data_IF_307409607933
#
_entry.id   IF_307409607933
#
_cell.length_a   1.000
_cell.length_b   1.000
_cell.length_c   1.000
_cell.angle_alpha   90.00
_cell.angle_beta   90.00
_cell.angle_gamma   90.00
#
_symmetry.space_group_name_H-M   'P 1'
#
loop_
_entity.id
_entity.type
_entity.pdbx_description
1 polymer ?
#
# COMPACT_ATOMS: atom_id res chain seq x y z
N UNK A 1 -6.19 19.21 -32.63
CA UNK A 1 -5.49 20.24 -31.42
C UNK A 1 -5.55 18.45 -30.14
N UNK A 2 -4.40 18.58 -29.53
CA UNK A 2 -3.72 16.75 -29.15
C UNK A 2 -4.73 16.92 -27.73
N UNK A 3 -5.97 16.38 -27.60
CA UNK A 3 -6.47 16.66 -25.87
C UNK A 3 -5.80 16.37 -24.98
N UNK A 4 -5.26 17.53 -23.89
CA UNK A 4 -4.66 16.90 -23.06
C UNK A 4 -5.11 15.95 -22.12
N UNK A 5 -3.95 14.50 -22.00
CA UNK A 5 -4.27 13.93 -21.38
C UNK A 5 -5.06 13.94 -19.59
N UNK A 6 -6.00 13.14 -19.26
CA UNK A 6 -6.72 13.64 -18.04
C UNK A 6 -5.99 13.66 -16.73
N UNK A 7 -5.76 14.72 -15.62
CA UNK A 7 -5.03 14.38 -14.73
C UNK A 7 -5.17 13.54 -14.40
N UNK A 8 -4.26 12.51 -13.61
CA UNK A 8 -4.33 11.48 -13.03
C UNK A 8 -5.18 11.67 -11.45
N UNK A 9 -5.65 10.95 -10.89
CA UNK A 9 -6.51 10.71 -9.73
C UNK A 9 -5.67 10.25 -8.69
N UNK A 10 -5.33 10.54 -7.17
CA UNK A 10 -4.91 9.92 -6.14
C UNK A 10 -6.66 9.48 -5.23
N UNK A 11 -6.36 7.96 -5.32
CA UNK A 11 -7.54 7.34 -4.94
C UNK A 11 -6.89 7.00 -3.21
N UNK A 12 -7.37 7.55 -2.51
CA UNK A 12 -6.74 7.47 -0.69
C UNK A 12 -7.79 6.42 0.41
N UNK A 13 -7.39 5.34 0.45
CA UNK A 13 -7.61 3.92 0.90
C UNK A 13 -7.64 4.34 2.24
N UNK A 14 -8.59 4.00 3.46
CA UNK A 14 -8.11 4.31 4.92
C UNK A 14 -8.33 2.60 5.16
N UNK A 15 -6.82 1.90 6.23
CA UNK A 15 -6.76 0.45 6.64
C UNK A 15 -7.37 0.27 7.54
N UNK A 16 -8.56 -0.65 7.77
CA UNK A 16 -9.13 -1.15 9.26
C UNK A 16 -8.49 -1.36 10.30
N UNK A 17 -7.29 -1.69 9.78
CA UNK A 17 -5.55 -1.50 10.42
C UNK A 17 -5.91 -0.75 11.90
N UNK A 18 -5.58 0.56 11.27
CA UNK A 18 -5.30 1.87 12.28
C UNK A 18 -6.47 2.00 13.40
N UNK A 19 -7.70 1.02 12.50
CA UNK A 19 -8.98 1.36 14.09
C UNK A 19 -9.00 0.21 14.89
N UNK A 20 -8.30 -0.63 14.80
CA UNK A 20 -8.11 -1.35 15.67
C UNK A 20 -8.19 -1.27 17.40
N UNK A 21 -9.30 -1.38 18.04
CA UNK A 21 -9.00 -1.07 19.52
C UNK A 21 -9.23 0.73 19.62
N UNK A 22 -9.62 0.85 18.61
CA UNK A 22 -10.30 2.32 18.37
C UNK A 22 -11.66 2.16 19.13
N UNK A 23 -11.71 4.13 19.87
CA UNK A 23 -11.05 5.26 20.39
C UNK A 23 -10.08 4.14 21.99
N UNK A 24 -10.86 2.99 22.13
CA UNK A 24 -10.20 2.43 23.58
C UNK A 24 -10.61 0.59 23.07
N UNK A 25 -9.70 0.21 23.35
CA UNK A 25 -10.29 -1.90 23.09
C UNK A 25 -11.40 -2.09 23.84
N UNK A 26 -11.73 -1.47 25.51
CA UNK A 26 -12.90 -1.67 25.96
C UNK A 26 -14.48 -1.43 24.80
N UNK A 27 -14.27 -0.24 24.37
CA UNK A 27 -15.39 0.80 23.66
C UNK A 27 -14.56 0.39 22.21
N UNK A 28 -14.27 -0.59 21.65
CA UNK A 28 -13.62 -0.73 19.94
C UNK A 28 -14.80 -0.37 19.08
N UNK A 29 -14.88 0.52 17.92
CA UNK A 29 -15.94 0.74 16.78
C UNK A 29 -16.10 -0.57 16.09
N UNK A 30 -17.51 -0.86 16.06
CA UNK A 30 -18.24 -1.95 15.17
C UNK A 30 -17.17 -1.76 14.26
N UNK A 31 -17.28 -2.15 12.88
CA UNK A 31 -16.95 -2.16 11.22
C UNK A 31 -17.68 -0.99 10.80
N UNK A 32 -19.39 -1.13 10.67
CA UNK A 32 -20.09 0.01 10.26
C UNK A 32 -19.83 1.40 10.97
N UNK A 33 -19.42 1.66 12.13
CA UNK A 33 -18.73 2.45 13.21
C UNK A 33 -17.92 3.28 11.93
N UNK A 34 -16.52 2.45 11.97
CA UNK A 34 -15.09 2.42 11.60
C UNK A 34 -15.74 2.89 9.68
N UNK A 35 -16.65 2.32 9.17
CA UNK A 35 -16.58 2.92 7.96
C UNK A 35 -17.21 4.07 7.69
N UNK A 36 -18.29 4.35 8.42
CA UNK A 36 -18.57 5.74 8.71
C UNK A 36 -17.77 7.15 9.06
N UNK A 37 -16.56 6.63 10.02
CA UNK A 37 -15.71 7.47 10.58
C UNK A 37 -14.19 7.64 8.87
N UNK A 38 -14.12 6.51 8.04
CA UNK A 38 -13.37 6.41 7.09
C UNK A 38 -14.37 7.81 6.33
N UNK A 39 -15.40 7.32 5.61
CA UNK A 39 -15.78 7.98 4.92
C UNK A 39 -15.77 9.47 5.56
N UNK A 40 -16.12 10.00 7.18
CA UNK A 40 -16.18 11.40 7.69
C UNK A 40 -15.08 11.92 7.58
N UNK A 41 -14.13 11.27 7.66
CA UNK A 41 -12.62 12.19 7.51
C UNK A 41 -12.09 12.00 5.73
N UNK A 42 -12.93 11.86 5.02
CA UNK A 42 -12.63 11.96 3.37
C UNK A 42 -11.92 10.85 2.81
N UNK A 43 -11.84 9.95 3.13
CA UNK A 43 -10.95 8.55 2.35
C UNK A 43 -12.06 8.47 1.07
N UNK A 44 -11.75 7.69 -0.09
CA UNK A 44 -12.23 7.42 -1.21
C UNK A 44 -12.68 6.43 -0.79
N UNK A 45 -11.62 5.26 -0.22
CA UNK A 45 -12.49 3.96 -0.11
C UNK A 45 -11.45 3.42 1.40
N UNK A 46 -11.74 1.95 1.55
CA UNK A 46 -11.36 1.04 2.90
C UNK A 46 -10.34 -0.29 2.00
N UNK A 47 -9.18 -0.07 2.88
CA UNK A 47 -7.98 -0.85 2.48
C UNK A 47 -8.34 -2.19 3.62
N UNK A 48 -8.78 -3.64 3.32
CA UNK A 48 -8.87 -5.04 4.30
C UNK A 48 -8.97 -5.76 3.38
N UNK A 49 -8.82 -6.92 4.22
CA UNK A 49 -9.86 -8.53 4.05
C UNK A 49 -11.18 -7.99 3.88
N UNK A 50 -11.87 -8.06 2.80
CA UNK A 50 -13.18 -7.34 2.63
C UNK A 50 -14.59 -8.75 3.06
N UNK A 51 -14.78 -8.12 4.20
CA UNK A 51 -16.34 -8.61 4.38
C UNK A 51 -17.33 -8.97 3.68
N UNK A 52 -18.51 -9.66 3.78
CA UNK A 52 -19.85 -8.82 2.80
C UNK A 52 -20.51 -8.27 4.06
N UNK A 53 -20.21 -7.90 5.23
CA UNK A 53 -20.54 -6.79 5.95
C UNK A 53 -20.11 -5.34 5.78
N UNK A 54 -18.62 -5.54 5.23
CA UNK A 54 -18.09 -4.34 5.03
C UNK A 54 -18.55 -4.06 3.84
N UNK A 55 -18.89 -4.45 2.75
CA UNK A 55 -19.15 -4.49 1.23
C UNK A 55 -20.93 -3.86 1.66
N UNK A 56 -21.65 -4.15 2.01
CA UNK A 56 -22.52 -3.59 2.68
C UNK A 56 -22.67 -2.25 2.66
N UNK A 57 -21.65 -1.61 3.79
CA UNK A 57 -21.63 -0.76 4.46
C UNK A 57 -21.13 -0.10 3.63
N UNK A 58 -20.14 -0.28 2.74
CA UNK A 58 -19.13 0.39 1.80
C UNK A 58 -20.05 1.05 0.94
N UNK A 59 -20.40 0.07 0.35
CA UNK A 59 -21.80 0.26 -0.95
C UNK A 59 -22.68 1.34 -0.60
N UNK A 60 -23.13 1.87 0.85
CA UNK A 60 -24.34 2.41 1.04
C UNK A 60 -23.63 3.91 1.10
N UNK A 61 -22.00 4.34 1.78
CA UNK A 61 -21.17 5.03 1.74
C UNK A 61 -20.55 5.16 0.35
N UNK A 62 -20.91 4.70 -0.50
CA UNK A 62 -20.07 5.22 -1.43
C UNK A 62 -18.45 5.13 -1.67
N UNK A 63 -17.83 3.89 -0.66
CA UNK A 63 -16.36 3.72 -0.62
C UNK A 63 -16.27 2.22 -1.34
N UNK A 64 -14.88 3.24 -2.02
CA UNK A 64 -14.40 1.90 -2.94
C UNK A 64 -13.47 0.70 -1.83
N UNK A 65 -13.41 -0.11 -2.47
CA UNK A 65 -12.78 -1.09 -2.04
C UNK A 65 -11.72 -1.73 -2.51
N UNK A 66 -9.74 -1.69 -1.85
CA UNK A 66 -9.29 -2.52 -1.69
C UNK A 66 -8.68 -3.26 -0.88
N UNK A 67 -8.23 -4.29 -1.29
CA UNK A 67 -7.77 -5.51 -0.68
C UNK A 67 -6.32 -6.29 -0.43
N UNK A 68 -6.30 -6.73 0.88
CA UNK A 68 -4.72 -7.62 1.17
C UNK A 68 -4.79 -8.69 1.49
N UNK A 69 -4.01 -9.52 1.32
CA UNK A 69 -3.64 -10.82 1.79
C UNK A 69 -2.27 -11.13 1.92
N UNK A 70 -1.73 -12.74 3.19
CA UNK A 70 -1.00 -13.34 2.76
C UNK A 70 -1.06 -14.48 1.92
N UNK A 71 -0.65 -14.66 1.00
CA UNK A 71 -0.35 -15.84 -0.20
C UNK A 71 0.72 -16.99 0.26
N UNK A 72 0.35 -17.93 0.72
CA UNK A 72 1.64 -18.85 0.72
C UNK A 72 1.30 -20.09 -0.61
N UNK A 73 0.56 -20.14 -1.69
CA UNK A 73 0.58 -20.89 -2.66
C UNK A 73 -0.41 -19.94 -3.46
N UNK A 74 -0.18 -20.59 -4.83
CA UNK A 74 -1.65 -20.49 -5.53
C UNK A 74 -3.06 -20.95 -5.42
N UNK A 75 -2.89 -22.24 -4.90
CA UNK A 75 -3.96 -22.66 -4.45
C UNK A 75 -4.55 -22.18 -3.10
N UNK A 76 -3.97 -21.72 -2.17
CA UNK A 76 -4.21 -20.71 -0.94
C UNK A 76 -4.87 -19.54 -1.36
N UNK A 77 -4.51 -19.04 -2.54
CA UNK A 77 -4.56 -17.55 -2.74
C UNK A 77 -5.94 -17.53 -3.59
N UNK A 78 -5.91 -18.07 -4.53
CA UNK A 78 -7.41 -18.36 -5.64
C UNK A 78 -8.63 -18.08 -5.26
N UNK A 79 -8.68 -19.17 -3.99
CA UNK A 79 -9.96 -19.02 -3.20
C UNK A 79 -10.87 -17.59 -2.95
N UNK A 80 -9.70 -17.44 -2.36
CA UNK A 80 -9.71 -15.80 -1.65
C UNK A 80 -9.44 -14.73 -2.59
N UNK A 81 -8.74 -14.54 -3.87
CA UNK A 81 -9.35 -13.61 -4.76
C UNK A 81 -10.96 -14.05 -5.41
N UNK A 82 -10.93 -15.20 -5.33
CA UNK A 82 -12.47 -15.34 -6.16
C UNK A 82 -13.59 -14.75 -5.01
N UNK A 83 -13.47 -14.85 -3.74
CA UNK A 83 -14.54 -14.34 -2.39
C UNK A 83 -13.80 -12.54 -2.57
N UNK A 84 -12.79 -11.99 -3.15
CA UNK A 84 -12.86 -10.57 -2.92
C UNK A 84 -13.30 -10.03 -4.00
N UNK A 85 -13.21 -10.91 -5.05
CA UNK A 85 -13.80 -10.31 -6.76
C UNK A 85 -15.29 -10.58 -6.30
N UNK A 86 -15.75 -11.10 -5.78
CA UNK A 86 -17.53 -11.40 -5.83
C UNK A 86 -18.26 -10.56 -4.68
N UNK A 87 -17.33 -9.65 -3.78
CA UNK A 87 -17.45 -8.55 -3.15
C UNK A 87 -17.10 -7.26 -4.36
N UNK A 88 -16.57 -7.26 -5.04
CA UNK A 88 -16.41 -6.28 -6.03
C UNK A 88 -15.12 -5.60 -5.76
N UNK A 89 -14.23 -6.07 -5.12
CA UNK A 89 -12.73 -5.60 -5.22
C UNK A 89 -11.74 -5.68 -6.05
N UNK A 90 -11.23 -4.77 -6.82
CA UNK A 90 -10.80 -4.84 -8.10
C UNK A 90 -8.94 -4.51 -8.04
N UNK A 91 -9.04 -4.28 -7.13
CA UNK A 91 -7.35 -3.96 -6.82
C UNK A 91 -6.51 -5.28 -5.25
N UNK A 92 -6.05 -5.77 -5.41
CA UNK A 92 -5.80 -7.03 -4.15
C UNK A 92 -4.07 -6.82 -3.69
N UNK A 93 -3.44 -6.31 -3.12
CA UNK A 93 -2.05 -6.09 -2.16
C UNK A 93 -2.38 -8.03 -1.74
N UNK A 94 -1.00 -8.55 -2.54
CA UNK A 94 -0.48 -9.85 -2.11
C UNK A 94 0.98 -9.64 -1.83
N UNK A 95 1.16 -10.17 0.14
CA UNK A 95 2.15 -10.70 0.46
C UNK A 95 2.29 -11.93 0.34
N UNK A 96 3.65 -11.96 -0.91
CA UNK A 96 4.26 -13.30 -0.88
C UNK A 96 5.02 -14.29 -0.70
N UNK A 97 4.38 -15.20 0.02
CA UNK A 97 5.10 -16.45 0.25
C UNK A 97 5.70 -15.76 1.44
N UNK A 98 6.82 -16.71 1.67
CA UNK A 98 7.90 -16.35 3.08
C UNK A 98 9.21 -15.93 2.80
N UNK A 99 10.06 -15.44 3.99
CA UNK A 99 11.58 -15.42 3.72
C UNK A 99 12.52 -16.29 2.99
N UNK A 100 11.98 -17.45 3.64
CA UNK A 100 12.82 -18.41 3.44
C UNK A 100 13.02 -18.64 1.62
N UNK A 101 11.80 -18.49 1.09
CA UNK A 101 11.55 -18.65 -0.15
C UNK A 101 12.59 -18.29 -1.13
N UNK A 102 13.25 -18.76 -2.15
CA UNK A 102 13.80 -18.91 -3.24
C UNK A 102 13.52 -17.74 -4.65
N UNK A 103 13.99 -16.85 -4.36
CA UNK A 103 13.43 -15.48 -5.72
C UNK A 103 12.79 -16.09 -7.36
N UNK A 104 13.32 -17.86 -7.34
CA UNK A 104 13.11 -18.23 -8.87
C UNK A 104 11.70 -18.74 -8.34
N UNK A 105 11.51 -19.23 -7.00
CA UNK A 105 10.48 -19.97 -6.47
C UNK A 105 9.80 -19.02 -6.71
N UNK A 106 9.54 -17.82 -5.77
CA UNK A 106 8.34 -16.80 -5.54
C UNK A 106 8.16 -16.31 -7.28
N UNK A 107 9.23 -16.20 -7.94
CA UNK A 107 8.54 -15.56 -9.69
C UNK A 107 7.83 -16.68 -10.27
N UNK A 108 7.93 -18.15 -10.19
CA UNK A 108 6.91 -18.79 -10.87
C UNK A 108 5.60 -18.55 -10.01
N UNK A 109 5.40 -18.34 -8.92
CA UNK A 109 4.11 -18.32 -8.41
C UNK A 109 3.54 -17.04 -8.37
N UNK A 110 4.33 -16.13 -8.24
CA UNK A 110 3.96 -14.76 -9.04
C UNK A 110 3.87 -14.18 -10.34
N UNK A 111 4.01 -15.56 -10.75
CA UNK A 111 3.34 -15.35 -12.30
C UNK A 111 2.08 -16.29 -12.74
N UNK A 112 2.25 -17.46 -12.09
CA UNK A 112 0.79 -18.58 -11.93
C UNK A 112 -0.23 -17.45 -11.33
N UNK A 113 0.19 -16.99 -10.09
CA UNK A 113 -1.02 -16.00 -9.41
C UNK A 113 -1.52 -15.08 -10.12
N UNK A 114 -0.44 -14.13 -10.68
CA UNK A 114 -1.28 -13.16 -11.81
C UNK A 114 -1.73 -13.53 -13.22
N UNK A 115 -1.50 -14.61 -13.24
CA UNK A 115 -1.99 -15.26 -14.32
C UNK A 115 -3.47 -15.92 -14.25
N UNK A 116 -4.17 -16.25 -12.69
CA UNK A 116 -5.03 -16.42 -12.16
C UNK A 116 -5.75 -15.15 -12.00
N UNK A 117 -5.40 -14.42 -11.29
CA UNK A 117 -6.07 -13.21 -11.22
C UNK A 117 -6.74 -12.29 -12.40
N UNK A 118 -5.75 -12.34 -13.24
CA UNK A 118 -6.55 -12.35 -14.84
C UNK A 118 -7.85 -12.89 -15.37
N UNK A 119 -7.52 -14.04 -14.81
CA UNK A 119 -9.19 -14.96 -15.62
C UNK A 119 -9.90 -14.12 -14.80
N UNK A 120 -10.01 -13.81 -13.52
CA UNK A 120 -10.49 -14.01 -12.39
C UNK A 120 -11.50 -12.38 -13.02
N UNK A 121 -10.51 -11.52 -13.62
CA UNK A 121 -10.75 -10.01 -13.38
C UNK A 121 -10.38 -9.09 -12.51
N UNK A 122 -9.38 -9.65 -11.70
CA UNK A 122 -8.92 -8.35 -10.53
C UNK A 122 -7.58 -8.39 -10.88
N UNK A 123 -6.94 -7.51 -10.30
CA UNK A 123 -5.55 -6.81 -9.99
C UNK A 123 -4.61 -7.39 -9.02
N UNK A 124 -3.84 -8.25 -9.42
CA UNK A 124 -3.03 -8.36 -7.94
C UNK A 124 -1.78 -7.96 -8.41
N UNK A 125 -1.62 -7.15 -7.25
CA UNK A 125 0.05 -6.82 -6.81
C UNK A 125 0.56 -7.55 -5.65
N UNK A 126 2.14 -7.27 -6.00
CA UNK A 126 3.09 -8.12 -4.91
C UNK A 126 3.41 -7.30 -4.45
N UNK A 127 3.37 -7.09 -3.13
CA UNK A 127 4.21 -6.19 -1.99
C UNK A 127 5.26 -6.55 -1.57
N UNK A 128 6.26 -5.68 -1.55
CA UNK A 128 7.21 -5.08 -1.19
C UNK A 128 7.06 -5.26 0.74
N UNK A 129 7.47 -6.60 1.24
CA UNK A 129 7.19 -6.66 2.41
C UNK A 129 8.20 -7.32 2.81
N UNK A 130 8.34 -6.75 4.70
CA UNK A 130 9.52 -8.01 5.42
C UNK A 130 8.68 -8.99 5.76
N UNK A 131 9.49 -10.37 5.87
CA UNK A 131 9.12 -11.78 6.38
C UNK A 131 8.10 -12.35 5.18
N UNK A 132 8.51 -12.00 3.76
CA UNK A 132 7.80 -12.64 2.67
C UNK A 132 9.19 -12.34 1.85
N UNK A 133 9.02 -13.38 0.59
CA UNK A 133 10.11 -13.49 -0.46
C UNK A 133 10.61 -12.02 -1.06
N UNK A 134 9.57 -10.81 -1.03
CA UNK A 134 10.39 -9.36 -1.39
C UNK A 134 10.54 -9.01 -0.65
N UNK A 135 11.28 -9.33 0.97
CA UNK A 135 11.84 -8.46 2.24
C UNK A 135 12.77 -7.74 1.97
N UNK A 136 13.62 -7.81 0.86
CA UNK A 136 15.27 -7.18 0.71
C UNK A 136 15.23 -6.80 -1.06
N UNK A 137 15.54 -5.43 -1.03
CA UNK A 137 16.12 -5.35 -2.18
C UNK A 137 16.01 -6.17 -3.17
N UNK A 138 17.30 -6.87 -2.50
CA UNK A 138 17.85 -7.42 -3.60
C UNK A 138 16.98 -9.00 -3.85
N UNK A 139 16.11 -9.18 -3.29
CA UNK A 139 15.21 -10.53 -3.33
C UNK A 139 14.16 -9.74 -4.48
N UNK A 140 13.75 -8.42 -3.97
CA UNK A 140 12.74 -7.94 -5.23
C UNK A 140 13.17 -7.80 -6.65
N UNK A 141 14.46 -7.33 -6.60
CA UNK A 141 14.80 -7.09 -7.99
C UNK A 141 15.43 -8.38 -8.73
N UNK A 142 15.58 -9.40 -8.21
CA UNK A 142 15.80 -10.71 -9.17
C UNK A 142 14.02 -11.74 -8.87
N UNK A 143 13.41 -11.45 -8.24
CA UNK A 143 11.74 -11.94 -8.79
C UNK A 143 11.45 -11.00 -9.56
N UNK A 144 11.73 -9.59 -10.00
CA UNK A 144 11.25 -8.79 -10.62
C UNK A 144 11.81 -9.26 -12.34
N UNK A 145 12.98 -9.16 -12.22
CA UNK A 145 13.94 -9.59 -13.63
C UNK A 145 13.41 -11.34 -13.77
N UNK A 146 13.22 -12.39 -13.23
CA UNK A 146 12.66 -13.53 -13.47
C UNK A 146 11.12 -13.57 -13.80
N UNK A 147 10.30 -12.64 -13.05
CA UNK A 147 8.59 -12.22 -13.57
C UNK A 147 8.88 -11.84 -14.91
N UNK A 148 9.75 -10.73 -15.48
CA UNK A 148 9.74 -10.13 -16.37
C UNK A 148 10.53 -11.43 -17.63
N UNK A 149 11.60 -12.11 -17.48
CA UNK A 149 12.01 -12.93 -18.24
C UNK A 149 10.68 -14.05 -18.97
N UNK A 150 9.78 -14.32 -17.64
CA UNK A 150 9.30 -15.54 -18.05
C UNK A 150 7.64 -14.48 -18.75
N UNK A 151 7.57 -13.62 -18.33
CA UNK A 151 6.03 -12.93 -19.49
C UNK A 151 6.27 -12.17 -20.43
N UNK A 152 7.52 -11.24 -20.26
CA UNK A 152 7.68 -9.99 -21.11
C UNK A 152 7.39 -8.71 -20.36
N UNK A 153 6.61 -8.94 -19.44
CA UNK A 153 5.96 -7.49 -18.19
C UNK A 153 6.47 -7.19 -17.41
N UNK A 154 6.78 -6.09 -16.90
CA UNK A 154 7.17 -5.68 -15.67
C UNK A 154 5.93 -6.17 -14.44
N UNK A 155 6.60 -7.02 -13.13
CA UNK A 155 5.49 -7.15 -12.03
C UNK A 155 4.96 -6.48 -11.71
N UNK A 156 3.23 -6.90 -11.16
CA UNK A 156 2.80 -5.49 -10.97
C UNK A 156 2.97 -5.39 -9.41
N UNK A 157 2.77 -4.64 -8.82
CA UNK A 157 3.62 -4.23 -7.41
C UNK A 157 2.95 -3.43 -6.35
N UNK A 158 2.92 -3.82 -5.01
CA UNK A 158 2.14 -2.71 -4.18
C UNK A 158 3.80 -2.04 -3.36
N UNK A 159 4.16 -0.77 -3.31
CA UNK A 159 5.19 -0.33 -2.81
C UNK A 159 4.58 0.12 -1.43
N UNK A 160 5.51 -0.75 -0.26
CA UNK A 160 5.86 -0.90 0.99
C UNK A 160 7.42 -0.32 0.60
N UNK A 161 7.56 0.87 0.45
CA UNK A 161 8.81 1.18 1.10
C UNK A 161 9.90 1.15 2.20
N UNK A 162 8.71 1.10 3.31
CA UNK A 162 9.61 1.00 4.95
C UNK A 162 10.09 -0.03 5.13
N UNK A 163 10.06 -1.23 4.48
CA UNK A 163 10.24 -2.66 4.98
C UNK A 163 12.15 -2.60 4.06
N UNK A 164 12.35 -2.32 3.20
CA UNK A 164 13.52 -1.59 2.50
C UNK A 164 14.32 -0.73 3.05
N UNK A 165 13.65 0.33 3.40
CA UNK A 165 14.67 1.33 4.60
C UNK A 165 15.43 0.72 6.03
N UNK A 166 14.43 0.03 6.52
CA UNK A 166 14.77 -0.75 7.73
C UNK A 166 15.54 -1.56 7.56
N UNK A 167 15.62 -2.73 6.49
CA UNK A 167 16.45 -3.49 6.52
C UNK A 167 17.96 -3.20 5.86
N UNK A 168 18.17 -1.88 5.17
CA UNK A 168 19.07 -1.40 4.56
C UNK A 168 19.62 -0.13 5.79
N UNK A 169 18.97 0.11 6.87
CA UNK A 169 19.19 1.55 7.70
C UNK A 169 19.54 2.61 6.26
N UNK A 170 18.53 3.05 6.42
CA UNK A 170 18.98 4.09 5.43
C UNK A 170 18.35 5.25 5.90
N UNK A 171 19.64 6.15 5.59
CA UNK A 171 19.22 7.60 6.55
C UNK A 171 18.19 8.23 5.65
N UNK A 172 17.52 9.58 5.95
CA UNK A 172 16.42 9.96 5.02
C UNK A 172 16.91 10.75 4.06
N UNK A 173 18.41 11.54 4.08
CA UNK A 173 18.71 11.62 3.01
C UNK A 173 19.18 10.95 1.78
N UNK A 174 18.72 9.59 2.10
CA UNK A 174 19.28 8.85 1.07
C UNK A 174 17.71 8.21 0.72
N UNK A 175 16.83 8.49 0.76
CA UNK A 175 15.78 7.63 0.71
C UNK A 175 15.31 7.38 -0.93
N UNK A 176 15.09 8.43 -1.86
CA UNK A 176 15.05 9.05 -2.86
C UNK A 176 16.26 8.17 -3.68
N UNK A 177 17.00 8.45 -3.66
CA UNK A 177 18.32 8.06 -4.01
C UNK A 177 18.44 6.52 -4.51
N UNK A 178 17.85 5.67 -2.98
CA UNK A 178 17.62 4.08 -2.47
C UNK A 178 16.79 3.40 -2.91
N UNK A 179 15.37 3.98 -2.97
CA UNK A 179 14.03 3.44 -3.09
C UNK A 179 13.84 3.50 -4.37
N UNK A 180 13.93 5.36 -4.83
CA UNK A 180 13.80 4.88 -6.41
C UNK A 180 14.21 4.49 -7.65
N UNK A 181 15.46 3.67 -7.39
CA UNK A 181 15.90 2.76 -8.20
C UNK A 181 15.35 2.18 -9.15
N UNK A 182 13.94 1.67 -9.11
CA UNK A 182 13.26 0.91 -10.19
C UNK A 182 11.79 2.31 -11.16
N UNK A 183 12.50 3.17 -11.00
CA UNK A 183 11.55 4.15 -11.98
C UNK A 183 10.10 3.21 -12.58
N UNK A 184 10.64 1.87 -13.40
CA UNK A 184 9.70 1.31 -14.96
C UNK A 184 8.28 0.96 -13.68
N UNK A 185 9.33 -0.15 -12.39
CA UNK A 185 8.40 -0.77 -11.71
C UNK A 185 7.33 0.39 -11.09
N UNK A 186 7.94 1.52 -10.60
CA UNK A 186 6.77 2.03 -10.09
C UNK A 186 5.69 3.11 -10.85
N UNK A 187 6.25 3.57 -11.76
CA UNK A 187 5.34 4.22 -13.36
C UNK A 187 4.58 2.94 -13.46
N UNK A 188 4.86 1.99 -13.35
CA UNK A 188 3.93 0.18 -13.93
C UNK A 188 3.10 0.48 -12.72
N UNK A 189 3.19 0.79 -11.22
CA UNK A 189 2.56 0.44 -10.03
C UNK A 189 1.01 0.81 -10.07
N UNK A 190 -0.17 0.49 -9.64
CA UNK A 190 -1.22 1.08 -9.07
C UNK A 190 -1.61 1.16 -7.68
N UNK A 191 -0.75 0.44 -6.78
CA UNK A 191 -1.13 0.36 -5.31
C UNK A 191 0.31 1.03 -4.52
N UNK A 192 0.10 1.84 -3.79
CA UNK A 192 1.16 1.81 -2.78
C UNK A 192 0.71 2.09 -1.54
N UNK A 193 1.46 1.41 -0.25
CA UNK A 193 1.39 1.47 0.84
C UNK A 193 1.78 2.78 1.00
N UNK A 194 1.44 3.51 2.03
CA UNK A 194 2.25 5.08 2.07
C UNK A 194 2.34 4.63 3.68
N UNK A 195 3.25 3.97 4.04
CA UNK A 195 3.93 3.92 5.56
C UNK A 195 4.93 4.77 6.14
N UNK A 196 4.39 5.69 6.96
CA UNK A 196 5.73 6.57 7.29
C UNK A 196 6.69 5.54 8.11
N UNK A 197 8.05 6.22 7.94
CA UNK A 197 9.01 4.78 8.20
C UNK A 197 10.20 6.37 8.70
N UNK A 198 11.15 5.45 9.57
CA UNK A 198 13.08 5.60 9.28
C UNK A 198 13.65 4.64 9.21
N UNK A 199 14.87 4.90 9.71
CA UNK A 199 15.64 3.61 9.01
C UNK A 199 15.72 2.47 10.42
N UNK A 200 14.82 3.02 11.23
CA UNK A 200 15.38 1.68 12.39
C UNK A 200 13.68 1.28 12.79
N UNK A 201 12.67 1.66 12.40
CA UNK A 201 11.10 1.41 12.26
C UNK A 201 10.29 1.91 10.68
N UNK A 202 9.80 0.59 10.87
CA UNK A 202 8.84 0.48 9.53
C UNK A 202 7.53 1.24 9.47
N UNK A 203 7.19 1.84 10.95
CA UNK A 203 6.22 2.46 11.47
C UNK A 203 6.62 3.61 12.29
N UNK A 204 6.41 4.88 11.94
CA UNK A 204 7.07 6.43 12.90
C UNK A 204 5.59 6.92 13.08
N UNK A 205 5.41 7.20 14.19
CA UNK A 205 3.83 8.55 14.30
C UNK A 205 4.04 9.68 13.24
N UNK A 206 3.00 10.33 12.87
CA UNK A 206 2.88 11.04 12.00
C UNK A 206 2.86 12.49 12.82
N UNK A 207 2.25 12.18 14.02
CA UNK A 207 2.51 13.48 15.26
C UNK A 207 2.50 12.84 16.04
N UNK A 208 2.96 14.19 16.93
CA UNK A 208 3.36 13.73 18.48
C UNK A 208 2.18 13.93 19.53
N UNK A 209 0.79 13.57 19.06
CA UNK A 209 -0.59 13.05 20.06
C UNK A 209 -0.56 14.71 20.21
N UNK A 210 -0.14 15.80 19.80
CA UNK A 210 -0.58 17.15 20.30
C UNK A 210 -0.70 17.90 18.37
N UNK A 211 -0.91 17.14 17.58
CA UNK A 211 -1.32 17.69 16.42
C UNK A 211 -0.07 18.47 15.26
N UNK A 212 1.22 18.06 16.11
CA UNK A 212 2.52 18.75 15.42
C UNK A 212 2.92 17.59 14.90
N UNK A 213 3.35 18.08 13.43
CA UNK A 213 4.26 16.90 12.55
C UNK A 213 5.49 16.06 13.24
N UNK A 214 5.36 15.13 13.34
CA UNK A 214 7.43 14.31 14.03
C UNK A 214 8.01 14.94 12.94
N UNK A 215 9.40 15.27 13.23
CA UNK A 215 10.21 15.40 12.31
C UNK A 215 10.53 14.26 11.27
N UNK A 216 10.52 12.94 12.13
CA UNK A 216 10.55 11.92 10.93
C UNK A 216 9.37 11.17 9.57
N UNK A 217 8.40 12.28 9.97
CA UNK A 217 7.41 12.01 9.24
C UNK A 217 7.56 13.38 8.13
N UNK A 218 8.07 14.35 8.83
CA UNK A 218 8.06 15.44 7.57
C UNK A 218 9.67 14.77 6.31
N UNK A 219 10.27 13.77 7.08
CA UNK A 219 11.42 13.51 6.56
C UNK A 219 10.89 12.40 5.36
N UNK A 220 9.90 11.27 5.65
CA UNK A 220 9.11 10.72 4.69
C UNK A 220 8.44 11.15 3.84
N UNK A 221 7.56 12.83 4.38
CA UNK A 221 7.33 13.67 3.39
C UNK A 221 7.93 14.09 2.05
N UNK A 222 8.93 14.14 2.20
CA UNK A 222 9.51 14.67 1.13
C UNK A 222 9.89 13.28 -0.06
N UNK A 223 10.03 12.43 0.63
CA UNK A 223 10.23 10.77 0.24
C UNK A 223 8.74 10.49 -0.68
N UNK A 224 7.94 11.03 -0.42
CA UNK A 224 6.71 10.58 -0.74
C UNK A 224 6.31 11.24 -1.63
N UNK A 225 6.67 12.72 -1.90
CA UNK A 225 6.56 13.83 -2.76
C UNK A 225 7.26 13.38 -4.36
N UNK A 226 8.51 12.85 -3.78
CA UNK A 226 9.98 12.26 -4.66
C UNK A 226 9.22 11.22 -5.35
N UNK A 227 8.69 10.10 -4.58
CA UNK A 227 7.74 8.80 -5.31
C UNK A 227 6.67 9.34 -5.93
N UNK A 228 5.49 10.01 -5.86
CA UNK A 228 5.00 11.00 -6.28
C UNK A 228 5.39 11.57 -7.70
N UNK A 229 6.32 11.75 -7.62
CA UNK A 229 6.86 12.79 -8.49
C UNK A 229 7.29 11.92 -9.73
N UNK A 230 7.88 10.30 -9.55
CA UNK A 230 8.35 9.19 -10.15
C UNK A 230 7.18 8.93 -11.02
N UNK A 231 6.30 8.77 -10.00
CA UNK A 231 5.28 7.55 -10.36
C UNK A 231 4.58 8.51 -11.96
N UNK A 232 4.23 10.11 -11.24
CA UNK A 232 4.10 11.13 -12.69
C UNK A 232 4.84 10.90 -13.86
N UNK A 233 5.60 11.01 -13.57
CA UNK A 233 6.81 11.11 -14.87
C UNK A 233 6.94 10.20 -16.20
N UNK A 234 6.22 8.92 -15.54
CA UNK A 234 6.06 7.70 -16.58
C UNK A 234 4.69 7.08 -17.32
N UNK A 235 4.84 6.70 -18.09
CA UNK A 235 4.19 5.45 -18.42
C UNK A 235 3.16 4.97 -17.62
N UNK A 236 1.72 5.27 -17.55
CA UNK A 236 1.00 4.46 -16.48
C UNK A 236 0.32 3.96 -16.77
N UNK A 237 -0.28 2.22 -16.29
CA UNK A 237 -1.02 1.40 -16.41
C UNK A 237 -2.54 2.04 -16.62
N UNK A 238 -2.70 3.49 -15.86
CA UNK A 238 -4.05 3.98 -15.65
C UNK A 238 -3.75 5.29 -15.05
N UNK A 239 -5.30 6.23 -15.28
CA UNK A 239 -5.34 7.36 -14.89
C UNK A 239 -5.25 7.23 -12.97
N UNK A 240 -5.45 5.77 -12.31
CA UNK A 240 -5.40 6.34 -11.15
C UNK A 240 -4.31 5.71 -10.25
N UNK A 241 -4.28 6.38 -8.90
CA UNK A 241 -3.00 5.63 -7.89
C UNK A 241 -4.20 5.64 -7.19
N UNK A 242 -4.04 4.09 -6.29
CA UNK A 242 -4.83 3.77 -5.17
C UNK A 242 -3.43 3.65 -4.31
N UNK A 243 -3.63 4.57 -3.00
CA UNK A 243 -3.26 4.71 -1.98
C UNK A 243 -3.56 4.06 -0.59
N UNK A 244 -2.86 3.92 0.39
CA UNK A 244 -3.49 3.67 1.71
C UNK A 244 -2.03 4.10 2.85
N UNK A 245 -2.61 4.94 3.70
CA UNK A 245 -1.32 5.13 4.49
C UNK A 245 -1.36 4.50 5.91
N UNK A 246 -0.69 3.33 5.70
CA UNK A 246 -0.66 2.01 6.38
C UNK A 246 -0.13 2.03 7.27
N UNK A 247 -0.53 2.42 8.43
CA UNK A 247 -0.83 2.96 10.38
C UNK A 247 -1.69 1.41 10.64
N UNK A 248 -0.49 1.20 11.50
CA UNK A 248 -1.17 -0.46 11.94
C UNK A 248 -1.14 -0.27 13.95
N UNK A 249 -2.40 -1.24 14.54
CA UNK A 249 -2.38 -0.71 16.01
C UNK A 249 -1.61 -2.43 16.70
N UNK A 250 -0.90 -2.64 15.42
CA UNK A 250 -0.67 -4.67 15.76
C UNK A 250 0.41 -5.13 15.66
N UNK A 251 0.85 -6.43 15.68
CA UNK A 251 2.59 -7.20 14.41
C UNK A 251 3.40 -6.36 15.23
N UNK A 252 3.64 -5.92 16.15
CA UNK A 252 4.95 -5.15 16.36
C UNK A 252 5.23 -3.40 15.56
N UNK A 253 4.28 -3.21 15.21
CA UNK A 253 4.42 -1.77 14.45
C UNK A 253 3.89 -0.87 15.17
N UNK A 254 3.12 -0.81 16.24
CA UNK A 254 2.78 0.15 16.91
C UNK A 254 3.65 -0.23 18.56
N UNK A 255 4.01 0.92 18.80
CA UNK A 255 4.78 1.60 20.27
C UNK A 255 4.41 2.22 21.26
N UNK A 256 4.75 1.81 22.43
CA UNK A 256 3.98 2.83 23.72
C UNK A 256 3.57 4.30 23.11
N UNK A 257 5.08 4.75 23.09
CA UNK A 257 4.79 6.10 22.54
C UNK A 257 4.36 6.78 21.24
N UNK A 258 3.77 5.73 20.86
CA UNK A 258 2.78 6.10 19.49
C UNK A 258 1.47 6.57 20.14
N UNK A 259 0.70 8.26 19.66
CA UNK A 259 -0.23 8.32 20.09
C UNK A 259 -1.27 7.33 19.59
N UNK A 260 -1.79 7.48 18.76
CA UNK A 260 -3.10 6.38 17.92
C UNK A 260 -2.78 6.10 16.41
N UNK A 261 -2.62 5.14 16.03
CA UNK A 261 -2.54 5.14 14.30
C UNK A 261 -3.69 5.74 13.60
N UNK A 262 -5.09 5.75 14.21
CA UNK A 262 -5.91 6.27 13.25
C UNK A 262 -6.59 8.04 12.95
N UNK A 263 -6.06 8.48 14.23
CA UNK A 263 -6.10 10.08 13.82
C UNK A 263 -4.53 10.09 13.21
N UNK A 264 -3.70 9.38 12.91
CA UNK A 264 -2.39 9.95 12.40
C UNK A 264 -2.42 9.57 11.10
N UNK A 265 -3.00 8.39 10.60
CA UNK A 265 -3.74 8.23 9.75
C UNK A 265 -5.08 8.95 8.59
N UNK A 266 -5.16 9.83 9.53
CA UNK A 266 -6.19 11.00 8.99
C UNK A 266 -5.42 12.16 9.11
N UNK A 267 -4.14 12.40 10.05
CA UNK A 267 -3.55 13.58 9.28
C UNK A 267 -2.64 12.86 8.15
N UNK A 268 -1.99 11.87 8.07
CA UNK A 268 -1.02 11.51 7.07
C UNK A 268 -1.95 11.92 5.29
N UNK A 269 -3.25 11.61 5.80
CA UNK A 269 -3.92 11.77 4.41
C UNK A 269 -3.74 12.77 3.96
N UNK A 270 -4.29 13.94 4.75
CA UNK A 270 -3.73 15.46 4.63
C UNK A 270 -2.85 15.71 3.98
N UNK A 271 -1.79 15.70 4.49
CA UNK A 271 -0.37 15.95 3.83
C UNK A 271 0.37 15.16 2.43
N UNK A 272 0.09 13.76 2.93
CA UNK A 272 -0.17 13.21 1.12
C UNK A 272 -0.71 13.63 0.05
N UNK A 273 -2.18 14.10 0.34
CA UNK A 273 -2.57 14.87 -0.22
C UNK A 273 -2.31 16.39 -1.48
N UNK A 274 -1.15 17.12 0.09
CA UNK A 274 -0.17 18.32 -0.21
C UNK A 274 1.33 17.84 -0.98
N UNK A 275 1.62 16.22 -0.71
CA UNK A 275 2.56 16.04 -1.25
C UNK A 275 2.14 15.63 -2.87
N UNK A 276 1.15 14.98 -2.82
CA UNK A 276 0.80 15.12 -4.23
C UNK A 276 0.28 16.11 -4.90
N UNK A 277 -0.19 16.81 -4.81
CA UNK A 277 -0.34 18.12 -5.36
C UNK A 277 0.77 18.82 -5.69
N UNK A 278 1.74 18.73 -4.79
CA UNK A 278 3.35 19.21 -5.19
C UNK A 278 4.00 18.89 -6.11
N UNK A 279 3.67 17.51 -6.32
CA UNK A 279 4.25 16.74 -7.70
C UNK A 279 3.76 16.79 -8.43
N UNK A 280 2.69 17.35 -8.86
CA UNK A 280 1.52 17.25 -10.13
C UNK A 280 2.34 18.56 -10.51
N UNK A 281 2.52 19.72 -9.70
CA UNK A 281 3.21 20.85 -10.18
C UNK A 281 4.66 20.82 -10.46
N UNK A 282 5.41 19.77 -10.63
CA UNK A 282 6.62 19.36 -11.03
C UNK A 282 6.81 19.19 -12.41
#
# INVERSE_FOLDING_TARGET
>A
MKTKAPTPALVMCATTWSLIGWPTPQRAWSVAHQLRAIKAAGFDGVCAFITPEMKLVADRLGLCLMSGFDAKSVADAVPRLIAQRDLGVRFINIQLLNHDTPPATAARVAVQLIRESRKLGVSVHIETHRDTSTETPEKFDEIARLYRRATGELLPVTWDHSHFAVSKHMLPADYSARLLVWPQLIQHSQMFHLRPFNSQHCQVPVTNGRGTLTPEFRDYLVFAEDLFACWLAGPRPGNELWVCPELGMSHGYHVSTDPHAWPDAVRARTELLGAWQRALRR
#
